data_IF_679684072197
#
_entry.id   IF_679684072197
#
_cell.length_a   1.000
_cell.length_b   1.000
_cell.length_c   1.000
_cell.angle_alpha   90.00
_cell.angle_beta   90.00
_cell.angle_gamma   90.00
#
_symmetry.space_group_name_H-M   'P 1'
#
loop_
_entity.id
_entity.type
_entity.pdbx_description
1 polymer ?
#
# COMPACT_ATOMS: atom_id res chain seq x y z
N UNK A 1 -5.93 -1.62 3.73
CA UNK A 1 -5.83 -0.45 2.69
C UNK A 1 -4.80 0.49 3.74
N UNK A 2 -3.57 0.46 3.02
CA UNK A 2 -2.43 1.21 3.15
C UNK A 2 -2.46 2.37 3.12
N UNK A 3 -3.23 3.00 2.03
CA UNK A 3 -3.87 4.36 1.92
C UNK A 3 -4.48 4.91 2.77
N UNK A 4 -5.76 5.07 2.85
CA UNK A 4 -6.65 4.97 4.17
C UNK A 4 -6.13 5.03 5.74
N UNK A 5 -4.65 4.15 5.44
CA UNK A 5 -4.12 4.04 7.14
C UNK A 5 -3.04 5.44 6.29
N UNK A 6 -2.81 5.67 5.77
CA UNK A 6 -1.98 7.14 5.52
C UNK A 6 -2.42 8.21 5.44
N UNK A 7 -3.98 8.40 4.93
CA UNK A 7 -4.59 9.72 4.50
C UNK A 7 -4.85 9.85 6.07
N UNK A 8 -5.76 9.13 7.08
CA UNK A 8 -6.32 8.95 7.86
C UNK A 8 -5.50 8.98 9.33
N UNK A 9 -4.28 8.07 9.59
CA UNK A 9 -3.29 8.31 10.49
C UNK A 9 -2.07 9.24 10.31
N UNK A 10 -1.35 8.80 11.47
CA UNK A 10 -0.08 9.57 11.07
C UNK A 10 0.75 8.65 10.41
N UNK A 11 1.85 9.13 10.56
CA UNK A 11 3.25 8.32 10.08
C UNK A 11 3.50 6.96 11.12
N UNK A 12 3.38 7.21 12.02
CA UNK A 12 3.12 6.25 13.21
C UNK A 12 2.21 5.16 12.82
N UNK A 13 1.26 5.57 12.80
CA UNK A 13 0.11 4.70 12.46
C UNK A 13 0.14 4.18 11.70
N UNK A 14 0.85 4.01 10.31
CA UNK A 14 0.44 3.02 9.55
C UNK A 14 1.30 1.84 9.54
N UNK A 15 3.01 1.67 10.70
CA UNK A 15 3.60 1.21 11.33
C UNK A 15 2.75 -0.17 12.25
N UNK A 16 2.39 1.11 13.49
CA UNK A 16 1.33 0.41 14.34
C UNK A 16 0.29 -0.58 14.36
N UNK A 17 -0.68 0.42 12.97
CA UNK A 17 -1.43 -0.57 12.50
C UNK A 17 -1.46 -1.86 11.46
N UNK A 18 -0.29 -1.81 10.96
CA UNK A 18 0.41 -3.28 10.67
C UNK A 18 0.75 -4.06 11.44
N UNK A 19 1.62 -3.85 12.58
CA UNK A 19 1.39 -4.45 13.80
C UNK A 19 0.36 -5.16 14.22
N UNK A 20 -0.94 -4.44 14.59
CA UNK A 20 -2.14 -5.15 14.83
C UNK A 20 -2.78 -5.91 14.07
N UNK A 21 -2.92 -5.66 12.57
CA UNK A 21 -3.46 -5.88 11.51
C UNK A 21 -2.84 -7.26 11.30
N UNK A 22 -1.34 -7.63 11.07
CA UNK A 22 -0.65 -8.52 10.53
C UNK A 22 -1.02 -10.08 10.62
N UNK A 23 -1.12 -10.66 12.17
CA UNK A 23 -1.59 -11.65 12.36
C UNK A 23 -3.18 -12.18 11.92
N UNK A 24 -3.94 -11.57 11.41
CA UNK A 24 -5.23 -11.49 10.48
C UNK A 24 -5.11 -10.89 9.08
N UNK A 25 -4.55 -10.53 8.78
CA UNK A 25 -4.65 -9.79 7.30
C UNK A 25 -4.35 -11.10 6.32
N UNK A 26 -5.58 -11.13 5.17
CA UNK A 26 -5.30 -12.03 4.75
C UNK A 26 -5.27 -11.29 3.10
N UNK A 27 -5.81 -10.30 2.97
CA UNK A 27 -6.62 -9.42 2.04
C UNK A 27 -5.80 -7.88 2.22
N UNK A 28 -5.73 -7.42 1.50
CA UNK A 28 -4.81 -5.86 1.30
C UNK A 28 -5.31 -5.08 -0.40
N UNK A 29 -5.67 -4.04 0.06
CA UNK A 29 -5.80 -2.88 -1.56
C UNK A 29 -4.42 -1.95 -1.10
N UNK A 30 -3.83 -1.92 -2.26
CA UNK A 30 -2.22 -1.37 -2.24
C UNK A 30 -2.63 -0.08 -3.41
N UNK A 31 -3.01 0.84 -3.25
CA UNK A 31 -3.09 2.41 -3.84
C UNK A 31 -2.30 3.46 -3.21
N UNK A 32 -1.96 4.52 -3.89
CA UNK A 32 -1.58 5.46 -3.09
C UNK A 32 -2.22 7.50 -3.65
N UNK A 33 -1.28 7.98 -2.02
CA UNK A 33 -2.72 9.26 -2.13
C UNK A 33 -1.02 10.30 -1.90
N UNK A 34 -1.27 11.32 -2.17
CA UNK A 34 -0.35 12.42 -1.53
C UNK A 34 -1.03 13.24 0.18
N UNK A 35 -1.61 12.37 0.69
CA UNK A 35 -1.65 12.52 2.35
C UNK A 35 -3.16 13.84 2.32
N UNK A 36 -3.52 14.05 1.26
CA UNK A 36 -4.98 14.93 1.09
C UNK A 36 -6.14 14.47 0.66
N UNK A 37 -6.23 13.87 -0.38
CA UNK A 37 -7.33 13.25 -0.94
C UNK A 37 -7.62 11.48 -1.03
N UNK A 38 -8.10 10.64 -1.13
CA UNK A 38 -8.52 9.28 -1.53
C UNK A 38 -8.43 9.61 -2.93
N UNK A 39 -7.00 9.43 -3.15
CA UNK A 39 -6.49 9.86 -4.72
C UNK A 39 -6.73 8.51 -5.73
N UNK A 40 -6.34 7.25 -4.97
CA UNK A 40 -5.90 5.63 -5.77
C UNK A 40 -5.19 6.22 -6.72
N UNK A 41 -3.69 6.70 -6.60
CA UNK A 41 -3.00 6.90 -7.42
C UNK A 41 -2.16 5.34 -7.65
N UNK A 42 -1.15 5.50 -8.45
CA UNK A 42 -0.31 4.52 -9.22
C UNK A 42 0.83 4.58 -7.67
N UNK A 43 1.46 3.33 -7.65
CA UNK A 43 2.21 3.48 -6.66
C UNK A 43 3.76 3.75 -6.49
N UNK A 44 4.24 4.52 -7.76
CA UNK A 44 5.22 4.92 -7.82
C UNK A 44 5.26 6.32 -8.26
N UNK A 45 3.93 7.30 -7.64
CA UNK A 45 3.48 8.43 -7.98
C UNK A 45 4.37 9.25 -7.33
N UNK A 46 5.12 10.24 -7.71
CA UNK A 46 5.53 11.32 -7.25
C UNK A 46 5.18 12.07 -6.14
N UNK A 47 5.36 12.35 -4.75
CA UNK A 47 4.63 12.58 -3.29
C UNK A 47 4.00 12.04 -3.06
N UNK A 48 4.27 10.89 -3.07
CA UNK A 48 3.43 9.67 -2.62
C UNK A 48 3.60 9.76 -1.07
N UNK A 49 2.32 9.62 -0.44
CA UNK A 49 2.37 9.42 1.11
C UNK A 49 2.91 7.88 1.66
N UNK A 50 2.85 6.92 0.37
CA UNK A 50 3.78 5.40 0.89
C UNK A 50 4.72 5.09 0.23
N UNK A 51 5.49 4.72 1.02
CA UNK A 51 7.22 4.56 0.29
C UNK A 51 6.83 3.03 0.15
N UNK A 52 6.02 2.14 -1.24
CA UNK A 52 5.62 0.65 -1.29
C UNK A 52 7.32 0.21 -1.27
N UNK A 53 8.24 0.24 -1.98
CA UNK A 53 8.99 -0.14 -2.57
C UNK A 53 10.20 -0.49 -1.14
N UNK A 54 10.60 0.64 -0.62
CA UNK A 54 11.07 0.29 0.43
C UNK A 54 10.80 0.34 2.06
N UNK A 55 9.65 0.10 2.24
CA UNK A 55 8.39 0.49 3.34
C UNK A 55 7.78 -0.61 3.22
N UNK A 56 6.43 -0.72 2.62
CA UNK A 56 5.55 -1.46 2.36
C UNK A 56 5.65 -2.85 1.98
N UNK A 57 6.38 -2.83 0.96
CA UNK A 57 6.42 -4.53 0.37
C UNK A 57 7.18 -5.21 1.17
N UNK A 58 8.86 -4.98 1.39
CA UNK A 58 9.22 -5.91 2.39
C UNK A 58 8.66 -6.46 3.78
N UNK A 59 7.69 -5.45 4.16
CA UNK A 59 6.61 -5.65 5.95
C UNK A 59 5.76 -7.00 5.12
N UNK A 60 5.21 -6.79 4.26
CA UNK A 60 4.19 -8.22 3.51
C UNK A 60 4.87 -8.87 3.07
N UNK A 61 6.06 -9.14 2.36
CA UNK A 61 7.03 -9.93 2.16
C UNK A 61 7.68 -10.98 3.48
N UNK A 62 7.55 -10.13 4.55
CA UNK A 62 8.15 -10.92 5.68
C UNK A 62 6.83 -11.41 6.66
N UNK A 63 5.81 -11.48 5.92
CA UNK A 63 4.48 -12.32 6.57
C UNK A 63 5.09 -13.69 6.65
N UNK A 64 4.25 -14.48 7.80
CA UNK A 64 4.58 -16.02 8.07
C UNK A 64 3.40 -16.66 6.91
N UNK A 65 2.59 -15.62 6.34
CA UNK A 65 1.33 -16.03 4.97
C UNK A 65 1.15 -14.85 4.15
N UNK A 66 1.15 -15.84 3.08
CA UNK A 66 0.77 -14.98 1.77
C UNK A 66 -0.65 -14.01 1.58
N UNK A 67 -0.57 -12.62 1.39
CA UNK A 67 -1.38 -11.78 1.91
C UNK A 67 -1.64 -11.53 0.20
N UNK A 68 -3.25 -11.37 0.17
CA UNK A 68 -3.49 -11.17 -1.24
C UNK A 68 -3.61 -9.59 -1.43
N UNK A 69 -2.79 -9.29 -2.19
CA UNK A 69 -2.57 -7.81 -2.52
C UNK A 69 -3.70 -7.85 -3.84
N UNK A 70 -4.75 -6.79 -3.82
CA UNK A 70 -5.41 -5.74 -4.94
C UNK A 70 -4.58 -4.26 -5.11
N UNK A 71 -4.48 -4.10 -6.41
CA UNK A 71 -4.39 -2.79 -7.43
C UNK A 71 -5.56 -1.98 -7.42
N UNK A 72 -5.79 -1.29 -6.44
CA UNK A 72 -6.88 -0.10 -6.20
C UNK A 72 -6.69 0.70 -6.85
N UNK A 73 -6.81 0.95 -8.51
CA UNK A 73 -6.75 2.08 -8.98
C UNK A 73 -7.46 2.46 -10.20
N UNK A 74 -8.37 3.62 -10.59
CA UNK A 74 -9.34 3.55 -11.37
C UNK A 74 -8.82 3.61 -12.84
N UNK A 75 -7.50 3.64 -13.26
CA UNK A 75 -7.03 3.70 -14.61
C UNK A 75 -5.79 2.54 -15.26
N UNK A 76 -6.26 2.15 -15.90
CA UNK A 76 -5.24 1.29 -16.68
C UNK A 76 -3.71 1.40 -16.52
N UNK A 77 -2.81 2.53 -16.78
CA UNK A 77 -2.07 3.57 -17.00
C UNK A 77 -1.51 2.93 -15.59
N UNK A 78 -2.13 3.97 -14.24
CA UNK A 78 -1.92 3.47 -12.83
C UNK A 78 -1.40 2.17 -12.89
N UNK A 79 -2.58 1.27 -13.06
CA UNK A 79 -2.25 -0.81 -12.66
C UNK A 79 -1.09 -0.86 -13.44
N UNK A 80 -1.18 -0.28 -14.67
CA UNK A 80 0.43 -0.86 -15.35
C UNK A 80 1.58 -0.66 -14.47
N UNK A 81 1.77 0.97 -14.28
CA UNK A 81 2.63 1.09 -13.60
C UNK A 81 3.28 0.59 -12.17
N UNK A 82 2.08 0.10 -11.56
CA UNK A 82 2.44 -0.28 -10.48
C UNK A 82 2.28 -2.05 -10.29
N UNK A 83 2.24 -2.70 -11.49
CA UNK A 83 2.22 -4.01 -11.63
C UNK A 83 3.96 -4.65 -11.08
N UNK A 84 4.76 -3.54 -11.31
CA UNK A 84 6.32 -3.55 -11.47
C UNK A 84 6.69 -3.92 -9.90
N UNK A 85 5.62 -3.83 -9.29
CA UNK A 85 5.80 -3.70 -7.91
C UNK A 85 5.61 -5.19 -7.11
N UNK A 86 4.84 -5.82 -7.44
CA UNK A 86 4.08 -7.28 -7.49
C UNK A 86 5.23 -8.29 -8.49
N UNK A 87 5.42 -7.99 -8.80
CA UNK A 87 6.05 -8.74 -9.76
C UNK A 87 7.65 -9.21 -9.64
N UNK A 88 8.33 -10.03 -8.51
CA UNK A 88 9.37 -10.68 -8.51
C UNK A 88 9.86 -10.85 -6.85
#
# INVERSE_FOLDING_TARGET
DFAHTALYGSEAALKDWFARVAPRLVHCHVNNNRGRYDDHLPLDVNGSAINYRDGVLPLLAAMPSAVWLVLEMGSLNHLERSLCFLGR
#
